data_IF_751496981759
#
_entry.id   IF_751496981759
#
_cell.length_a   1.000
_cell.length_b   1.000
_cell.length_c   1.000
_cell.angle_alpha   90.00
_cell.angle_beta   90.00
_cell.angle_gamma   90.00
#
_symmetry.space_group_name_H-M   'P 1'
#
loop_
_entity.id
_entity.type
_entity.pdbx_description
1 polymer ?
#
# COMPACT_ATOMS: atom_id res chain seq x y z
N UNK A 1 19.04 11.31 -21.58
CA UNK A 1 18.44 12.90 -21.67
C UNK A 1 17.74 13.31 -20.71
N UNK A 2 16.37 12.83 -21.00
CA UNK A 2 16.08 12.44 -19.83
C UNK A 2 14.68 11.27 -20.02
N UNK A 3 14.25 10.70 -18.81
CA UNK A 3 13.17 9.55 -18.65
C UNK A 3 12.18 10.00 -18.48
N UNK A 4 11.23 9.06 -18.37
CA UNK A 4 9.47 8.76 -17.83
C UNK A 4 9.53 8.10 -16.50
N UNK A 5 10.62 7.38 -16.62
CA UNK A 5 10.64 6.45 -15.40
C UNK A 5 10.76 6.77 -14.24
N UNK A 6 10.02 6.90 -13.13
CA UNK A 6 10.62 7.21 -11.93
C UNK A 6 11.61 6.61 -11.00
N UNK A 7 12.72 7.20 -10.51
CA UNK A 7 13.81 6.31 -10.08
C UNK A 7 12.83 5.82 -8.09
N UNK A 8 13.90 4.74 -7.46
CA UNK A 8 13.44 4.33 -6.61
C UNK A 8 13.62 5.54 -5.37
N UNK A 9 12.75 5.99 -5.00
CA UNK A 9 12.57 7.12 -4.03
C UNK A 9 10.74 7.20 -2.71
N UNK A 10 11.20 8.04 -1.90
CA UNK A 10 10.32 8.20 -0.88
C UNK A 10 9.24 7.40 -0.44
N UNK A 11 9.87 5.59 -0.52
CA UNK A 11 9.56 4.64 -0.58
C UNK A 11 8.47 3.47 -1.19
N UNK A 12 8.73 4.14 -2.58
CA UNK A 12 8.17 3.58 -3.32
C UNK A 12 9.13 2.97 -4.25
N UNK A 13 9.38 2.13 -5.09
CA UNK A 13 10.54 0.91 -5.51
C UNK A 13 10.56 1.61 -7.21
N UNK A 14 11.84 1.86 -8.18
CA UNK A 14 11.51 2.60 -9.27
C UNK A 14 10.94 2.16 -10.24
N UNK A 15 10.62 2.87 -11.55
CA UNK A 15 9.64 1.54 -12.61
C UNK A 15 10.47 0.23 -13.23
N UNK A 16 9.49 0.36 -13.77
CA UNK A 16 9.91 -1.44 -14.64
C UNK A 16 9.50 -0.96 -16.16
N UNK A 17 9.87 -1.83 -17.06
CA UNK A 17 8.89 -1.49 -18.45
C UNK A 17 10.62 -2.00 -19.69
N UNK A 18 10.30 -1.42 -20.45
CA UNK A 18 11.29 -1.60 -21.81
C UNK A 18 12.21 -0.36 -22.42
N UNK A 19 13.09 -0.23 -22.97
CA UNK A 19 13.98 0.69 -23.66
C UNK A 19 14.28 -0.58 -24.74
N UNK A 20 13.37 -0.07 -26.07
CA UNK A 20 13.00 -1.13 -26.91
C UNK A 20 12.45 -2.43 -27.20
N UNK A 21 13.72 -2.88 -26.82
CA UNK A 21 13.57 -4.57 -26.73
C UNK A 21 14.16 -5.17 -25.28
N UNK A 22 14.92 -3.95 -25.02
CA UNK A 22 15.77 -4.49 -23.42
C UNK A 22 14.59 -4.40 -22.52
N UNK A 23 14.73 -5.17 -21.40
CA UNK A 23 13.98 -5.15 -20.09
C UNK A 23 14.39 -4.10 -19.24
N UNK A 24 13.94 -2.92 -18.82
CA UNK A 24 14.24 -2.18 -17.69
C UNK A 24 13.58 -2.95 -16.17
N UNK A 25 14.50 -3.25 -15.43
CA UNK A 25 13.97 -4.45 -14.27
C UNK A 25 14.08 -3.43 -12.72
N UNK A 26 14.76 -2.29 -13.10
CA UNK A 26 14.95 -0.89 -11.61
C UNK A 26 14.94 0.15 -12.18
N UNK A 27 14.68 1.06 -11.94
CA UNK A 27 15.06 2.42 -11.99
C UNK A 27 15.36 3.18 -10.59
N UNK A 28 16.68 3.71 -10.66
CA UNK A 28 17.49 4.09 -9.39
C UNK A 28 18.46 5.74 -10.01
N UNK A 29 18.33 6.27 -8.94
CA UNK A 29 19.25 7.45 -8.36
C UNK A 29 20.60 7.60 -8.57
N UNK A 30 21.42 7.76 -8.89
CA UNK A 30 23.13 7.37 -8.85
C UNK A 30 23.60 8.98 -9.34
N UNK A 31 24.20 9.81 -7.86
CA UNK A 31 23.89 11.59 -7.61
C UNK A 31 23.09 11.59 -8.66
N UNK A 32 23.90 12.74 -9.88
CA UNK A 32 22.61 13.45 -10.66
C UNK A 32 22.08 12.79 -11.77
N UNK A 33 22.38 11.31 -11.79
CA UNK A 33 21.79 10.26 -13.03
C UNK A 33 20.78 9.12 -12.63
N UNK A 34 19.89 9.41 -13.46
CA UNK A 34 18.41 8.39 -13.16
C UNK A 34 19.27 7.09 -14.20
N UNK A 35 19.40 6.23 -13.36
CA UNK A 35 20.18 4.73 -14.05
C UNK A 35 19.19 3.80 -14.14
N UNK A 36 18.87 3.11 -15.48
CA UNK A 36 17.98 1.79 -15.75
C UNK A 36 18.69 0.79 -15.45
N UNK A 37 18.72 -0.04 -14.68
CA UNK A 37 19.06 -1.64 -14.43
C UNK A 37 18.56 -2.39 -15.50
N UNK A 38 19.22 -2.83 -16.79
CA UNK A 38 18.19 -3.57 -17.56
C UNK A 38 19.16 -4.76 -17.31
N UNK A 39 18.18 -5.61 -18.04
CA UNK A 39 18.63 -7.43 -18.47
C UNK A 39 19.59 -7.36 -19.78
N UNK A 40 19.73 -6.05 -20.54
CA UNK A 40 20.54 -6.16 -21.57
C UNK A 40 21.27 -5.59 -21.75
N UNK A 41 22.67 -5.52 -22.91
CA UNK A 41 23.18 -3.78 -23.05
C UNK A 41 22.68 -3.23 -24.34
N UNK A 42 22.45 -1.83 -23.79
CA UNK A 42 21.92 -0.74 -24.97
C UNK A 42 23.33 -0.65 -25.39
N UNK A 43 23.24 0.21 -26.99
CA UNK A 43 24.45 0.88 -27.88
C UNK A 43 24.54 2.47 -27.16
N UNK A 44 25.57 2.38 -26.49
CA UNK A 44 25.63 4.18 -26.36
C UNK A 44 25.64 5.30 -27.48
N UNK A 45 24.51 6.26 -27.27
CA UNK A 45 23.83 7.26 -28.00
C UNK A 45 23.85 7.11 -29.10
N UNK A 46 22.84 6.07 -29.16
CA UNK A 46 21.73 5.78 -29.86
C UNK A 46 20.28 6.51 -29.33
N UNK A 47 19.56 6.56 -30.24
CA UNK A 47 18.05 6.87 -29.07
C UNK A 47 17.37 5.53 -29.06
N UNK A 48 16.02 5.22 -28.02
CA UNK A 48 15.83 4.11 -27.74
C UNK A 48 14.00 4.98 -27.13
N UNK A 49 12.96 4.11 -27.68
CA UNK A 49 12.03 4.20 -27.06
C UNK A 49 12.01 3.82 -25.82
N UNK A 50 11.18 4.06 -25.09
CA UNK A 50 10.98 3.94 -23.13
C UNK A 50 9.24 3.75 -23.69
N UNK A 51 8.76 2.38 -22.95
CA UNK A 51 7.93 1.89 -22.33
C UNK A 51 7.96 1.43 -21.16
N UNK A 52 6.88 1.85 -20.25
CA UNK A 52 6.88 1.96 -18.34
C UNK A 52 6.06 0.93 -18.36
N UNK A 53 6.34 0.18 -17.80
CA UNK A 53 4.56 -1.11 -16.75
C UNK A 53 3.44 -0.13 -16.56
N UNK A 54 2.96 0.24 -17.44
CA UNK A 54 2.11 1.03 -16.55
C UNK A 54 1.07 0.30 -15.31
N UNK A 55 0.70 -0.83 -15.62
CA UNK A 55 -0.16 -1.53 -14.89
C UNK A 55 0.90 -1.58 -13.94
N UNK A 56 1.85 -1.91 -13.51
CA UNK A 56 2.72 -1.94 -12.37
C UNK A 56 3.33 -0.44 -11.53
N UNK A 57 3.52 0.84 -12.67
CA UNK A 57 3.25 2.02 -12.07
C UNK A 57 1.69 2.31 -11.49
N UNK A 58 0.74 2.18 -12.21
CA UNK A 58 -0.43 2.88 -11.65
C UNK A 58 -1.31 1.90 -10.44
N UNK A 59 -0.60 0.51 -10.03
CA UNK A 59 -1.09 0.24 -8.84
C UNK A 59 -0.14 0.69 -7.60
N UNK A 60 1.28 1.06 -8.15
CA UNK A 60 2.10 1.92 -7.05
C UNK A 60 1.43 3.14 -6.68
N UNK A 61 0.83 4.32 -8.11
CA UNK A 61 0.20 5.24 -7.82
C UNK A 61 -1.05 5.29 -6.84
N UNK A 62 -1.57 3.65 -7.01
CA UNK A 62 -2.70 3.37 -5.52
C UNK A 62 -2.62 3.67 -4.64
N UNK A 63 -1.72 2.63 -4.64
CA UNK A 63 -1.00 1.94 -3.14
C UNK A 63 -0.34 3.59 -2.57
N UNK A 64 0.07 4.27 -3.27
CA UNK A 64 1.02 5.40 -2.68
C UNK A 64 0.01 6.56 -1.71
N UNK A 65 -0.94 6.64 -3.13
CA UNK A 65 -2.29 7.95 -2.91
C UNK A 65 -2.88 7.41 -1.71
N UNK A 66 -3.26 5.66 -1.73
CA UNK A 66 -3.81 5.30 -0.57
C UNK A 66 -3.55 5.24 0.88
N UNK A 67 -1.82 5.67 0.92
CA UNK A 67 -1.43 5.65 2.09
C UNK A 67 -1.38 7.53 2.12
N UNK A 68 -1.40 8.00 1.60
CA UNK A 68 -1.88 9.81 1.90
C UNK A 68 -2.96 9.83 2.12
N UNK A 69 -3.90 9.26 1.90
CA UNK A 69 -5.20 9.56 2.39
C UNK A 69 -5.41 8.69 3.91
N UNK A 70 -4.48 7.46 4.26
CA UNK A 70 -4.65 7.58 5.42
C UNK A 70 -3.98 8.05 6.41
N UNK A 71 -2.66 8.30 5.90
CA UNK A 71 -2.11 9.47 6.99
C UNK A 71 -2.51 10.81 7.09
N UNK A 72 -2.95 11.03 5.98
CA UNK A 72 -3.61 12.64 6.33
C UNK A 72 -4.88 12.67 7.43
N UNK A 73 -5.84 11.15 7.39
CA UNK A 73 -6.97 10.84 8.09
C UNK A 73 -6.48 10.79 9.26
N UNK A 74 -5.21 10.00 9.60
CA UNK A 74 -5.22 9.70 10.67
C UNK A 74 -4.45 10.07 11.81
N UNK A 75 -3.49 11.54 11.11
CA UNK A 75 -3.14 12.96 11.50
C UNK A 75 -4.17 13.76 12.05
N UNK A 76 -5.49 13.95 11.12
CA UNK A 76 -6.40 14.86 10.89
C UNK A 76 -7.68 14.42 12.67
N UNK A 77 -7.59 13.09 12.47
CA UNK A 77 -8.81 12.53 13.12
C UNK A 77 -8.03 12.28 14.79
N UNK A 78 -6.85 12.05 14.73
CA UNK A 78 -6.16 11.34 15.87
C UNK A 78 -4.96 12.20 16.45
N UNK A 79 -4.62 13.18 15.64
CA UNK A 79 -2.86 13.38 15.54
C UNK A 79 -2.08 12.83 15.47
N UNK A 80 -2.09 11.46 14.61
CA UNK A 80 -0.85 10.63 14.73
C UNK A 80 -0.30 10.85 13.43
N UNK A 81 1.07 10.78 13.27
CA UNK A 81 2.13 11.33 12.55
C UNK A 81 2.44 9.84 11.99
N UNK A 82 2.57 10.06 10.47
CA UNK A 82 3.36 8.82 9.63
C UNK A 82 5.03 9.00 9.65
N UNK A 83 5.70 8.30 10.60
CA UNK A 83 6.83 7.99 10.79
C UNK A 83 7.44 6.87 10.06
N UNK A 84 6.88 5.76 9.15
CA UNK A 84 7.38 4.91 8.69
C UNK A 84 6.43 4.58 7.31
N UNK A 85 7.10 4.02 5.93
CA UNK A 85 6.41 4.13 5.07
C UNK A 85 7.12 3.01 4.26
N UNK A 86 6.79 2.16 3.56
CA UNK A 86 7.18 0.79 2.79
C UNK A 86 6.48 0.46 1.96
N UNK A 87 6.57 0.45 0.52
CA UNK A 87 6.22 -0.55 -0.49
C UNK A 87 6.59 -1.64 -0.63
N UNK A 88 6.36 -2.94 -0.29
CA UNK A 88 6.25 -4.04 -0.54
C UNK A 88 5.75 -4.50 -2.14
N UNK A 89 5.96 -5.65 -2.59
CA UNK A 89 5.32 -6.53 -3.36
C UNK A 89 4.01 -6.54 -3.37
N UNK A 90 3.53 -7.01 -2.59
CA UNK A 90 2.05 -7.30 -1.77
C UNK A 90 1.46 -6.82 -0.93
N UNK A 91 1.57 -5.87 -0.05
CA UNK A 91 1.32 -4.80 0.73
C UNK A 91 2.31 -3.55 1.05
N UNK A 92 1.56 -2.94 1.39
CA UNK A 92 1.92 -1.72 1.84
C UNK A 92 2.26 -1.46 3.49
N UNK A 93 3.37 -1.22 3.96
CA UNK A 93 3.81 -0.51 5.74
C UNK A 93 3.98 0.79 5.91
N UNK A 94 2.99 0.54 7.01
CA UNK A 94 2.98 2.67 7.14
C UNK A 94 3.11 2.30 8.89
N UNK A 95 4.06 2.71 9.50
CA UNK A 95 4.15 3.30 10.93
C UNK A 95 3.59 4.53 11.49
N UNK A 96 2.63 4.45 12.43
CA UNK A 96 2.01 5.66 12.94
C UNK A 96 2.69 6.18 14.78
N UNK A 97 3.11 6.70 15.06
CA UNK A 97 3.98 7.56 16.17
C UNK A 97 2.90 7.26 17.55
N UNK A 98 1.97 6.65 17.19
CA UNK A 98 0.87 6.14 18.29
C UNK A 98 -0.63 4.96 18.08
N UNK A 99 -0.64 4.58 19.37
CA UNK A 99 -1.52 3.33 19.25
C UNK A 99 -2.72 3.84 18.54
N UNK A 100 -3.55 2.88 17.77
CA UNK A 100 -4.84 3.25 17.26
C UNK A 100 -5.53 1.74 17.67
N UNK A 101 -6.47 1.99 18.19
CA UNK A 101 -8.03 0.99 18.72
C UNK A 101 -8.42 0.47 17.25
N UNK A 102 -8.48 -1.34 17.41
CA UNK A 102 -9.30 -1.45 16.15
C UNK A 102 -11.06 -0.68 15.64
N UNK A 103 -11.29 0.11 16.97
CA UNK A 103 -12.71 0.84 16.37
C UNK A 103 -12.00 1.95 15.32
N UNK A 104 -11.07 2.77 16.22
CA UNK A 104 -10.19 3.61 15.24
C UNK A 104 -9.90 3.14 14.25
N UNK A 105 -9.31 2.37 13.13
CA UNK A 105 -8.67 1.82 12.48
C UNK A 105 -10.17 1.48 11.51
N UNK A 106 -10.81 0.84 11.77
CA UNK A 106 -12.60 0.79 11.59
C UNK A 106 -12.87 1.99 10.56
N UNK A 107 -13.12 2.96 11.78
CA UNK A 107 -12.54 4.36 11.34
C UNK A 107 -12.67 4.96 10.30
N UNK A 108 -11.32 5.20 10.21
CA UNK A 108 -9.81 5.40 9.47
C UNK A 108 -10.40 4.65 8.52
N UNK A 109 -10.34 3.06 7.89
CA UNK A 109 -10.65 2.49 6.64
C UNK A 109 -11.94 2.95 6.23
N UNK A 110 -12.73 3.27 6.78
CA UNK A 110 -14.43 3.65 6.49
C UNK A 110 -14.24 5.26 6.09
N UNK A 111 -13.20 6.01 6.39
CA UNK A 111 -13.57 7.57 5.89
C UNK A 111 -12.45 7.00 5.18
N UNK A 112 -11.49 6.70 5.08
CA UNK A 112 -10.66 6.93 3.52
C UNK A 112 -11.37 6.46 2.53
N UNK A 113 -12.09 5.06 2.01
CA UNK A 113 -12.82 4.45 0.87
C UNK A 113 -13.82 5.74 1.15
N UNK A 114 -14.85 6.36 1.67
CA UNK A 114 -15.55 6.95 1.67
C UNK A 114 -14.80 8.59 0.61
N UNK A 115 -13.41 8.75 1.45
CA UNK A 115 -12.79 10.02 0.54
C UNK A 115 -12.66 9.54 -0.72
N UNK A 116 -12.23 8.33 -1.14
CA UNK A 116 -11.95 7.45 -2.41
C UNK A 116 -13.36 8.10 -3.03
N UNK A 117 -14.59 7.39 -2.76
CA UNK A 117 -15.85 7.32 -3.68
C UNK A 117 -16.24 9.19 -4.23
N UNK A 118 -15.52 9.96 -3.14
CA UNK A 118 -15.77 11.02 -3.18
C UNK A 118 -14.98 11.49 -4.82
N UNK A 119 -14.25 11.33 -5.34
CA UNK A 119 -13.09 11.39 -6.24
C UNK A 119 -12.57 12.85 -6.28
N UNK A 120 -11.88 12.98 -5.42
CA UNK A 120 -11.48 14.73 -4.78
C UNK A 120 -10.26 14.46 -5.66
N UNK A 121 -10.11 15.63 -6.45
CA UNK A 121 -8.51 15.88 -7.01
C UNK A 121 -7.12 15.80 -6.34
N UNK A 122 -6.21 15.34 -6.64
CA UNK A 122 -5.14 14.85 -6.11
C UNK A 122 -4.42 16.05 -7.23
N UNK A 123 -3.71 17.09 -6.37
CA UNK A 123 -2.47 18.00 -7.22
C UNK A 123 -1.11 18.17 -6.92
N UNK A 124 -0.32 17.71 -7.90
CA UNK A 124 1.25 17.89 -7.55
C UNK A 124 2.17 19.51 -8.21
N UNK A 125 2.45 20.00 -7.47
CA UNK A 125 3.54 21.46 -7.59
C UNK A 125 4.45 21.55 -6.56
N UNK A 126 4.91 22.47 -7.07
CA UNK A 126 6.55 22.79 -6.90
C UNK A 126 5.90 24.58 -6.23
N UNK A 127 5.40 24.55 -4.63
CA UNK A 127 5.29 26.23 -4.64
C UNK A 127 6.28 27.17 -4.43
N UNK A 128 6.47 28.44 -4.61
CA UNK A 128 7.53 29.37 -4.32
C UNK A 128 8.07 29.08 -3.03
N UNK A 129 9.18 29.70 -2.41
CA UNK A 129 9.70 29.61 -1.12
C UNK A 129 8.57 30.56 -0.17
N UNK A 130 7.84 31.38 -0.98
CA UNK A 130 6.73 32.40 0.55
C UNK A 130 5.70 31.66 0.45
N UNK A 131 4.80 31.05 -0.82
CA UNK A 131 4.15 29.91 -0.91
C UNK A 131 4.39 28.87 0.42
N UNK A 132 5.78 28.19 0.59
CA UNK A 132 5.49 27.00 1.21
C UNK A 132 6.15 27.70 2.27
N UNK A 133 6.86 28.87 2.87
CA UNK A 133 6.76 29.17 4.07
C UNK A 133 5.39 29.44 4.72
N UNK A 134 4.36 29.49 3.99
CA UNK A 134 2.91 30.18 4.57
C UNK A 134 1.72 28.52 4.57
N UNK A 135 2.12 27.52 3.73
CA UNK A 135 1.40 25.86 3.82
C UNK A 135 1.86 25.85 5.34
N UNK A 136 1.15 24.67 5.12
CA UNK A 136 0.67 23.62 6.72
C UNK A 136 0.63 22.46 5.65
N UNK A 137 2.07 21.53 5.96
CA UNK A 137 1.86 20.40 5.14
C UNK A 137 2.88 19.58 6.02
N UNK A 138 2.19 18.11 5.70
CA UNK A 138 3.38 16.99 6.75
C UNK A 138 4.51 17.23 5.77
N UNK A 139 5.66 16.87 6.49
CA UNK A 139 6.95 16.23 5.66
C UNK A 139 7.65 15.21 6.75
N UNK A 140 8.37 14.35 6.08
CA UNK A 140 9.19 13.68 7.17
C UNK A 140 10.76 13.67 6.83
N UNK A 141 11.07 14.96 6.18
CA UNK A 141 12.51 15.66 5.57
C UNK A 141 12.66 17.10 6.25
N UNK A 142 13.43 17.48 6.62
CA UNK A 142 13.38 19.01 6.59
C UNK A 142 14.09 19.40 4.98
N UNK A 143 13.09 19.47 4.40
CA UNK A 143 13.46 20.01 3.02
C UNK A 143 13.52 21.13 2.72
N UNK A 144 14.20 22.27 2.02
CA UNK A 144 14.74 23.79 2.42
C UNK A 144 14.63 23.89 0.64
N UNK A 145 14.90 23.08 -0.04
CA UNK A 145 14.71 23.64 -1.83
C UNK A 145 13.83 22.67 -2.77
N UNK A 146 13.15 23.43 -3.89
CA UNK A 146 12.54 22.30 -4.93
C UNK A 146 11.54 21.08 -4.11
N UNK A 147 10.49 21.48 -2.77
CA UNK A 147 10.13 21.00 -2.28
C UNK A 147 8.54 20.47 -3.08
N UNK A 148 8.71 19.36 -3.38
CA UNK A 148 7.32 19.16 -4.23
C UNK A 148 6.00 18.71 -3.42
N UNK A 149 4.89 19.31 -3.52
CA UNK A 149 3.92 19.26 -2.41
C UNK A 149 2.28 18.74 -3.38
N UNK A 150 1.94 17.33 -2.85
CA UNK A 150 0.89 17.06 -2.91
C UNK A 150 0.11 17.17 -2.23
N UNK A 151 -1.20 17.60 -2.77
CA UNK A 151 -2.50 17.84 -2.06
C UNK A 151 -3.72 16.82 -2.50
N UNK A 152 -4.26 16.65 -1.81
CA UNK A 152 -5.53 15.39 -1.87
C UNK A 152 -6.17 16.27 -0.68
N UNK A 153 -7.31 17.02 -1.60
CA UNK A 153 -7.95 18.06 -1.21
C UNK A 153 -9.30 18.05 -0.39
N UNK A 154 -8.73 18.39 0.79
CA UNK A 154 -9.34 18.82 2.29
C UNK A 154 -9.19 17.35 2.90
N UNK A 155 -8.27 16.31 2.47
CA UNK A 155 -7.54 15.53 3.39
C UNK A 155 -6.06 15.58 3.95
N UNK A 156 -5.08 15.61 2.75
CA UNK A 156 -3.45 15.90 2.93
C UNK A 156 -3.00 16.66 1.95
N UNK A 157 -1.98 17.69 2.81
CA UNK A 157 -0.87 18.21 1.70
C UNK A 157 0.43 18.08 3.00
N UNK A 158 1.27 17.47 1.86
CA UNK A 158 2.27 16.52 1.75
C UNK A 158 3.22 16.92 1.32
N UNK A 159 4.61 16.74 1.84
CA UNK A 159 6.42 16.97 0.47
C UNK A 159 6.14 15.47 0.35
N UNK A 160 5.93 15.05 -0.99
CA UNK A 160 6.20 13.67 -1.70
C UNK A 160 6.58 14.12 -3.37
N UNK A 161 7.50 13.71 -3.87
CA UNK A 161 8.40 13.17 -5.09
C UNK A 161 8.00 12.48 -5.68
N UNK A 162 6.94 11.14 -5.41
CA UNK A 162 6.66 10.27 -5.81
C UNK A 162 5.45 10.78 -7.24
N UNK A 163 5.22 9.81 -8.15
CA UNK A 163 3.36 9.62 -8.78
C UNK A 163 2.86 9.26 -7.96
N UNK A 164 1.77 9.80 -7.86
CA UNK A 164 0.26 9.74 -6.95
C UNK A 164 -0.72 9.69 -8.82
N UNK A 165 -1.83 9.34 -8.44
CA UNK A 165 -3.14 9.49 -9.15
C UNK A 165 -3.34 10.60 -9.09
N UNK A 166 -4.29 10.98 -9.94
CA UNK A 166 -5.05 12.43 -10.74
C UNK A 166 -6.39 12.60 -9.73
N UNK A 167 -7.15 11.62 -9.02
CA UNK A 167 -7.88 12.17 -8.40
C UNK A 167 -8.45 10.53 -7.46
N UNK A 168 -9.04 11.05 -6.07
CA UNK A 168 -8.59 9.71 -5.10
C UNK A 168 -9.91 8.48 -6.04
N UNK A 169 -10.77 8.72 -6.91
CA UNK A 169 -11.33 7.61 -7.36
C UNK A 169 -10.51 6.73 -8.24
N UNK A 170 -9.68 7.17 -8.87
CA UNK A 170 -8.58 6.19 -9.02
C UNK A 170 -7.61 5.60 -8.52
N UNK A 171 -7.85 5.45 -6.77
CA UNK A 171 -7.03 4.46 -5.94
C UNK A 171 -8.06 3.20 -5.78
N UNK A 172 -9.29 3.51 -6.19
CA UNK A 172 -10.13 2.27 -6.24
C UNK A 172 -10.62 1.99 -4.77
N UNK A 173 -9.92 0.96 -4.03
CA UNK A 173 -10.32 0.44 -2.48
C UNK A 173 -8.77 1.00 -1.61
N UNK A 174 -9.18 1.15 -0.27
CA UNK A 174 -7.96 0.98 0.13
C UNK A 174 -8.51 -0.22 1.49
N UNK A 175 -7.65 -1.76 2.33
CA UNK A 175 -8.24 -2.02 2.78
C UNK A 175 -7.14 -2.16 4.10
N UNK A 176 -7.25 -1.79 5.49
CA UNK A 176 -6.20 -2.46 6.21
C UNK A 176 -5.94 -3.92 6.54
N UNK A 177 -5.20 -4.33 6.48
CA UNK A 177 -5.16 -6.45 6.61
C UNK A 177 -4.50 -6.84 7.66
N UNK A 178 -3.87 -5.46 8.08
CA UNK A 178 -2.96 -6.11 9.91
C UNK A 178 -2.48 -5.26 10.63
N UNK A 179 -2.64 -4.84 12.15
CA UNK A 179 -2.18 -4.10 12.40
C UNK A 179 -1.02 -4.51 13.91
N UNK A 180 -0.45 -4.11 14.26
CA UNK A 180 0.51 -4.57 15.36
C UNK A 180 0.73 -2.95 16.28
N UNK A 181 1.20 -3.41 17.43
CA UNK A 181 1.71 -2.08 17.75
C UNK A 181 3.60 -2.13 18.05
N UNK A 182 3.96 -0.92 17.48
CA UNK A 182 5.23 -1.39 17.19
C UNK A 182 5.98 0.06 17.77
N UNK A 183 6.58 -0.24 18.68
CA UNK A 183 7.81 1.34 18.37
C UNK A 183 7.28 2.20 19.18
N UNK A 184 6.30 1.60 20.34
CA UNK A 184 5.61 2.96 20.73
C UNK A 184 4.22 3.67 20.37
N UNK A 185 4.11 2.97 19.11
CA UNK A 185 2.76 3.81 18.34
C UNK A 185 2.13 2.01 17.22
N UNK A 186 1.61 2.58 16.44
CA UNK A 186 1.09 1.07 15.58
C UNK A 186 1.80 1.17 14.37
N UNK A 187 2.08 0.03 13.88
CA UNK A 187 2.26 -0.72 12.81
C UNK A 187 0.77 -1.55 11.92
N UNK A 188 0.60 -0.74 10.33
CA UNK A 188 -0.12 -1.14 9.80
C UNK A 188 0.04 -1.91 8.40
N UNK A 189 -0.85 -2.88 8.00
CA UNK A 189 -0.41 -3.22 6.43
C UNK A 189 -1.62 -2.99 5.98
N UNK A 190 -1.59 -2.51 4.58
CA UNK A 190 -2.41 -2.21 4.00
C UNK A 190 -2.34 -2.53 2.42
N UNK A 191 -3.61 -2.45 1.68
CA UNK A 191 -3.30 -2.97 0.11
C UNK A 191 -4.60 -1.74 -0.19
N UNK A 192 -4.10 -1.37 -1.45
CA UNK A 192 -4.84 -0.39 -2.28
C UNK A 192 -4.83 -1.22 -3.37
N UNK A 193 -6.41 -0.31 -4.46
CA UNK A 193 -6.22 -0.61 -5.82
C UNK A 193 -6.63 -2.16 -6.58
N UNK A 194 -5.40 -1.99 -7.37
CA UNK A 194 -5.09 -3.60 -7.71
C UNK A 194 -4.80 -4.71 -6.80
N UNK A 195 -3.94 -4.02 -5.90
CA UNK A 195 -3.42 -4.95 -5.04
C UNK A 195 -4.31 -5.52 -4.18
N UNK A 196 -5.52 -4.65 -3.21
CA UNK A 196 -6.56 -5.09 -2.82
C UNK A 196 -7.55 -5.90 -3.64
N UNK A 197 -7.72 -6.17 -4.59
CA UNK A 197 -8.63 -6.87 -5.38
C UNK A 197 -7.84 -8.35 -5.69
N UNK A 198 -6.28 -7.91 -5.93
CA UNK A 198 -5.57 -9.68 -5.85
C UNK A 198 -5.92 -10.20 -4.46
N UNK A 199 -5.88 -9.22 -3.21
CA UNK A 199 -5.95 -9.95 -1.98
C UNK A 199 -7.63 -10.60 -2.09
N UNK A 200 -8.71 -9.82 -2.47
CA UNK A 200 -9.63 -10.64 -2.29
C UNK A 200 -9.89 -11.80 -2.76
N UNK A 201 -9.41 -11.83 -4.25
CA UNK A 201 -9.78 -12.94 -4.71
C UNK A 201 -8.79 -13.99 -4.72
N UNK A 202 -7.57 -13.97 -3.61
CA UNK A 202 -6.91 -15.13 -2.89
C UNK A 202 -7.54 -15.23 -1.50
N UNK A 203 -7.85 -14.60 -1.17
CA UNK A 203 -8.70 -14.66 -0.19
C UNK A 203 -10.52 -15.62 -0.25
N UNK A 204 -10.94 -15.25 -1.68
CA UNK A 204 -12.45 -15.83 -2.05
C UNK A 204 -11.70 -17.09 -2.23
N UNK A 205 -10.95 -17.44 -3.38
CA UNK A 205 -10.01 -19.18 -3.29
C UNK A 205 -10.01 -19.57 -2.23
N UNK A 206 -9.61 -18.96 -0.92
CA UNK A 206 -9.43 -20.36 0.14
C UNK A 206 -10.49 -20.16 0.59
N UNK A 207 -11.35 -19.08 1.20
CA UNK A 207 -12.58 -19.68 1.92
C UNK A 207 -13.54 -20.28 0.76
N UNK A 208 -13.33 -20.51 -0.29
CA UNK A 208 -14.32 -21.55 -1.27
C UNK A 208 -13.48 -22.47 -1.29
N UNK A 209 -12.46 -23.20 -1.25
CA UNK A 209 -12.02 -23.93 -0.87
C UNK A 209 -12.45 -25.08 0.71
N UNK A 210 -12.47 -24.11 1.62
CA UNK A 210 -11.91 -24.37 3.27
C UNK A 210 -14.08 -24.89 3.33
N UNK A 211 -14.84 -24.01 2.81
CA UNK A 211 -15.94 -24.14 2.39
C UNK A 211 -16.45 -25.36 1.98
N UNK A 212 -15.37 -25.94 0.94
CA UNK A 212 -15.65 -27.55 0.19
C UNK A 212 -15.33 -28.42 0.90
N UNK A 213 -14.80 -28.46 1.36
CA UNK A 213 -13.74 -29.39 2.80
C UNK A 213 -14.78 -29.33 3.85
N UNK A 214 -15.06 -28.29 4.16
CA UNK A 214 -15.87 -28.41 5.26
C UNK A 214 -17.28 -29.00 4.99
N UNK A 215 -18.07 -29.18 3.80
CA UNK A 215 -19.40 -29.08 3.35
C UNK A 215 -20.54 -27.98 3.70
N UNK A 216 -19.45 -26.79 3.91
CA UNK A 216 -20.88 -25.99 5.25
C UNK A 216 -20.34 -24.61 3.53
N UNK A 217 -21.42 -23.66 3.98
CA UNK A 217 -21.95 -22.14 3.22
C UNK A 217 -20.34 -21.67 3.65
N UNK A 218 -19.96 -20.55 2.95
CA UNK A 218 -18.87 -20.08 3.04
C UNK A 218 -19.02 -19.09 4.34
N UNK A 219 -20.09 -18.48 4.61
CA UNK A 219 -20.65 -17.62 6.08
C UNK A 219 -20.08 -18.50 7.38
N UNK A 220 -20.48 -19.58 6.78
CA UNK A 220 -20.74 -20.58 8.02
C UNK A 220 -19.35 -21.59 8.03
N UNK A 221 -18.10 -20.98 7.61
CA UNK A 221 -16.76 -21.96 7.45
C UNK A 221 -15.91 -21.74 8.94
N UNK A 222 -15.86 -20.55 9.52
CA UNK A 222 -15.60 -20.41 10.88
C UNK A 222 -16.14 -21.37 11.76
N UNK A 223 -17.12 -21.43 11.73
CA UNK A 223 -18.51 -22.35 12.51
C UNK A 223 -17.93 -23.88 12.24
N UNK A 224 -17.93 -24.17 11.31
CA UNK A 224 -17.42 -25.69 10.55
C UNK A 224 -16.04 -25.92 11.11
N UNK A 225 -15.07 -24.79 10.92
CA UNK A 225 -13.35 -25.27 11.90
C UNK A 225 -13.79 -25.68 13.31
N UNK A 226 -14.59 -24.99 13.94
CA UNK A 226 -15.01 -24.76 15.33
C UNK A 226 -15.25 -26.33 15.76
N UNK A 227 -16.53 -26.73 14.89
CA UNK A 227 -17.04 -27.84 15.05
C UNK A 227 -15.60 -29.12 14.94
N UNK A 228 -15.03 -29.02 14.02
CA UNK A 228 -14.04 -30.15 13.34
C UNK A 228 -13.42 -30.00 15.15
N UNK A 229 -12.42 -28.93 15.21
CA UNK A 229 -12.00 -29.03 16.54
C UNK A 229 -12.96 -29.68 18.00
N UNK A 230 -13.88 -29.27 18.04
CA UNK A 230 -14.32 -30.40 19.22
C UNK A 230 -14.92 -31.73 18.57
N UNK A 231 -15.03 -32.22 17.51
CA UNK A 231 -14.93 -33.34 17.27
C UNK A 231 -13.63 -34.47 17.65
N UNK A 232 -12.40 -33.66 16.85
CA UNK A 232 -11.08 -34.15 17.11
C UNK A 232 -10.45 -34.17 17.98
N UNK A 233 -11.21 -33.19 19.77
CA UNK A 233 -10.95 -33.58 20.95
C UNK A 233 -11.98 -35.00 21.83
N UNK A 234 -13.09 -34.63 21.17
CA UNK A 234 -13.72 -35.87 22.12
C UNK A 234 -13.59 -37.19 21.29
N UNK A 235 -13.12 -37.56 19.81
CA UNK A 235 -11.89 -38.49 19.38
C UNK A 235 -10.64 -38.96 20.15
N UNK A 236 -10.24 -37.54 20.64
CA UNK A 236 -8.92 -37.77 20.90
C UNK A 236 -8.93 -38.50 22.88
N UNK A 237 -9.60 -37.81 23.23
CA UNK A 237 -10.44 -38.24 24.24
C UNK A 237 -10.67 -39.93 24.58
N UNK A 238 -11.65 -39.89 23.61
CA UNK A 238 -12.14 -41.15 23.61
C UNK A 238 -10.87 -42.76 23.52
N UNK A 239 -10.43 -42.11 22.26
CA UNK A 239 -8.93 -42.94 22.07
C UNK A 239 -8.23 -43.15 23.38
N UNK A 240 -7.95 -42.33 24.11
CA UNK A 240 -7.08 -42.53 25.64
C UNK A 240 -8.03 -42.87 26.15
N UNK A 241 -9.14 -43.06 26.50
CA UNK A 241 -10.27 -44.32 27.55
C UNK A 241 -9.98 -45.65 27.10
N UNK A 242 -10.03 -45.81 25.87
CA UNK A 242 -10.24 -46.73 25.52
C UNK A 242 -8.76 -47.31 25.05
N UNK A 243 -7.55 -47.05 25.01
CA UNK A 243 -6.43 -47.45 25.71
C UNK A 243 -5.96 -47.81 27.06
N UNK A 244 -6.77 -46.90 27.44
CA UNK A 244 -6.80 -46.97 29.26
C UNK A 244 -7.49 -48.50 30.07
N UNK A 245 -8.36 -48.77 29.36
CA UNK A 245 -9.60 -49.85 29.22
C UNK A 245 -8.83 -51.25 28.98
N UNK A 246 -7.90 -51.12 28.15
CA UNK A 246 -7.05 -52.67 27.50
C UNK A 246 -6.05 -52.72 27.99
#
# INVERSE_FOLDING_TARGET
DRTAFYPEGGGQPGDQGTLDTVRVLDTRERGDAIVHITDGPLTPGTSVTGELDWALRFARMQCHSGEHVLSGLAHSLYGCTNVGFHMGEDQVILDFDKELTPQQLTVLEDRANQLITENRPVTARYPTPEELAALDYRSKLDLTEQVRIVTIAGCDVCACCAPHVTCTGEIGLVKLVDAMRHRGGIRLWMVAGRLALADYQRKQTNIAAISAALSVQQPQAAQGVERLKQELQTLKETLKQTRQAL
#
